data_IF_377262565332
#
_entry.id   IF_377262565332
#
_cell.length_a   1.000
_cell.length_b   1.000
_cell.length_c   1.000
_cell.angle_alpha   90.00
_cell.angle_beta   90.00
_cell.angle_gamma   90.00
#
_symmetry.space_group_name_H-M   'P 1'
#
loop_
_entity.id
_entity.type
_entity.pdbx_description
1 polymer ?
#
# COMPACT_ATOMS: atom_id res chain seq x y z
N UNK A 1 -28.67 13.13 -15.63
CA UNK A 1 -27.96 12.78 -17.52
C UNK A 1 -27.72 11.03 -17.14
N UNK A 2 -28.61 10.77 -16.89
CA UNK A 2 -28.65 9.26 -17.18
C UNK A 2 -27.07 8.73 -18.11
N UNK A 3 -26.42 7.89 -17.35
CA UNK A 3 -24.89 7.47 -17.35
C UNK A 3 -25.70 6.36 -18.84
N UNK A 4 -25.07 6.28 -20.06
CA UNK A 4 -25.17 5.50 -21.14
C UNK A 4 -25.38 3.90 -20.50
N UNK A 5 -25.91 2.92 -20.45
CA UNK A 5 -25.57 1.59 -20.05
C UNK A 5 -24.73 0.62 -21.16
N UNK A 6 -23.54 0.06 -20.48
CA UNK A 6 -23.24 -0.72 -21.77
C UNK A 6 -24.55 -1.81 -22.49
N UNK A 7 -24.49 -1.77 -23.35
CA UNK A 7 -25.35 -2.88 -24.50
C UNK A 7 -25.52 -4.55 -24.26
N UNK A 8 -24.50 -4.78 -23.80
CA UNK A 8 -24.36 -6.37 -23.34
C UNK A 8 -25.11 -6.13 -22.13
N UNK A 9 -25.06 -5.13 -20.99
CA UNK A 9 -25.96 -5.05 -19.78
C UNK A 9 -27.51 -4.58 -20.05
N UNK A 10 -27.67 -4.40 -21.00
CA UNK A 10 -29.16 -3.58 -21.26
C UNK A 10 -30.18 -5.15 -22.24
N UNK A 11 -28.94 -5.78 -22.78
CA UNK A 11 -29.34 -6.71 -23.67
C UNK A 11 -28.77 -7.90 -23.35
N UNK A 12 -29.26 -8.47 -21.94
CA UNK A 12 -28.04 -9.84 -21.60
C UNK A 12 -28.55 -10.95 -22.33
N UNK A 13 -30.02 -11.07 -23.01
CA UNK A 13 -30.26 -12.55 -23.91
C UNK A 13 -29.34 -12.69 -24.52
N UNK A 14 -29.40 -11.44 -25.69
CA UNK A 14 -28.46 -11.48 -26.86
C UNK A 14 -27.17 -11.55 -26.64
N UNK A 15 -27.04 -11.25 -25.63
CA UNK A 15 -25.00 -10.97 -25.34
C UNK A 15 -24.96 -12.64 -25.00
N UNK A 16 -25.56 -13.18 -24.24
CA UNK A 16 -25.42 -14.46 -23.98
C UNK A 16 -25.09 -15.61 -25.08
N UNK A 17 -25.69 -15.22 -26.26
CA UNK A 17 -25.64 -16.06 -27.41
C UNK A 17 -24.79 -15.48 -28.60
N UNK A 18 -24.00 -14.39 -28.00
CA UNK A 18 -22.98 -14.09 -28.48
C UNK A 18 -21.29 -15.29 -28.52
N UNK A 19 -21.02 -15.29 -29.58
CA UNK A 19 -19.72 -16.11 -29.68
C UNK A 19 -18.43 -15.41 -29.62
N UNK A 20 -18.61 -14.13 -30.40
CA UNK A 20 -17.53 -13.19 -29.98
C UNK A 20 -17.37 -11.99 -29.47
N UNK A 21 -17.14 -11.58 -28.50
CA UNK A 21 -17.35 -10.68 -27.23
C UNK A 21 -16.20 -9.30 -27.42
N UNK A 22 -15.46 -9.89 -27.93
CA UNK A 22 -14.58 -8.65 -28.55
C UNK A 22 -14.45 -7.96 -30.48
N UNK A 23 -15.67 -8.45 -31.01
CA UNK A 23 -15.94 -7.61 -31.97
C UNK A 23 -16.04 -6.38 -31.57
N UNK A 24 -15.24 -5.23 -32.99
CA UNK A 24 -15.32 -3.75 -32.89
C UNK A 24 -17.07 -3.70 -33.45
N UNK A 25 -17.47 -2.83 -33.03
CA UNK A 25 -18.38 -2.25 -34.11
C UNK A 25 -18.53 -1.88 -35.57
N UNK A 26 -17.46 -1.50 -35.49
CA UNK A 26 -17.28 -1.64 -36.81
C UNK A 26 -17.12 -2.92 -37.53
N UNK A 27 -16.66 -3.89 -37.07
CA UNK A 27 -17.00 -5.22 -37.56
C UNK A 27 -18.59 -5.84 -37.51
N UNK A 28 -18.77 -5.39 -36.73
CA UNK A 28 -20.56 -5.81 -36.70
C UNK A 28 -21.34 -5.40 -37.66
N UNK A 29 -21.03 -4.03 -37.09
CA UNK A 29 -21.83 -3.27 -38.69
C UNK A 29 -21.54 -3.84 -40.50
N UNK A 30 -20.39 -3.96 -40.21
CA UNK A 30 -20.02 -4.65 -41.79
C UNK A 30 -19.97 -6.09 -41.82
N UNK A 31 -20.01 -7.48 -40.90
CA UNK A 31 -20.30 -8.82 -41.16
C UNK A 31 -22.15 -8.84 -40.07
N UNK A 32 -22.17 -8.48 -39.69
CA UNK A 32 -23.49 -8.57 -38.39
C UNK A 32 -22.84 -9.57 -37.56
N UNK A 33 -23.32 -10.03 -36.53
CA UNK A 33 -23.06 -10.46 -35.32
C UNK A 33 -22.80 -11.82 -35.32
N UNK A 34 -21.96 -12.17 -34.66
CA UNK A 34 -21.60 -13.81 -34.45
C UNK A 34 -22.46 -14.36 -33.42
N UNK A 35 -23.41 -15.07 -33.39
CA UNK A 35 -24.47 -15.57 -32.19
C UNK A 35 -24.41 -17.17 -32.66
N UNK A 36 -24.42 -18.05 -31.67
CA UNK A 36 -24.71 -19.12 -31.53
C UNK A 36 -26.19 -19.31 -32.23
N UNK A 37 -25.94 -20.57 -32.93
CA UNK A 37 -27.50 -21.10 -33.63
C UNK A 37 -28.39 -21.41 -32.67
N UNK A 38 -29.39 -21.38 -33.19
CA UNK A 38 -31.10 -21.42 -32.16
C UNK A 38 -31.14 -19.98 -31.19
N UNK A 39 -31.32 -18.95 -31.89
CA UNK A 39 -32.06 -17.53 -30.71
C UNK A 39 -32.64 -18.54 -29.85
N UNK A 40 -32.98 -17.91 -28.16
CA UNK A 40 -34.22 -18.21 -27.87
C UNK A 40 -34.68 -16.66 -28.23
N UNK A 41 -36.51 -17.12 -28.00
CA UNK A 41 -37.37 -15.99 -27.99
C UNK A 41 -36.68 -14.51 -27.89
N UNK A 42 -36.44 -14.69 -26.17
CA UNK A 42 -36.06 -13.50 -25.61
C UNK A 42 -34.75 -12.95 -26.44
N UNK A 43 -33.95 -13.54 -26.89
CA UNK A 43 -32.48 -13.06 -27.59
C UNK A 43 -32.67 -12.86 -29.37
N UNK A 44 -33.95 -13.23 -29.60
CA UNK A 44 -34.27 -12.88 -31.05
C UNK A 44 -35.20 -11.30 -30.73
N UNK A 45 -35.98 -11.11 -29.98
CA UNK A 45 -36.68 -9.95 -29.69
C UNK A 45 -35.39 -9.08 -29.42
N UNK A 46 -34.44 -9.48 -28.91
CA UNK A 46 -33.18 -8.29 -28.03
C UNK A 46 -32.50 -7.81 -29.44
N UNK A 47 -32.25 -9.02 -30.24
CA UNK A 47 -31.52 -8.83 -31.36
C UNK A 47 -32.09 -7.87 -32.55
N UNK A 48 -33.23 -7.77 -32.67
CA UNK A 48 -33.98 -6.86 -33.55
C UNK A 48 -34.15 -5.67 -32.85
N UNK A 49 -33.73 -5.50 -31.67
CA UNK A 49 -33.53 -3.60 -30.93
C UNK A 49 -31.77 -3.23 -31.41
N UNK A 50 -31.14 -4.39 -31.28
CA UNK A 50 -29.77 -3.89 -31.16
C UNK A 50 -29.33 -3.77 -32.58
N UNK A 51 -30.17 -4.45 -33.61
CA UNK A 51 -29.67 -4.39 -35.14
C UNK A 51 -30.08 -2.87 -35.57
N UNK A 52 -31.14 -2.76 -34.55
CA UNK A 52 -32.33 -1.24 -35.19
C UNK A 52 -30.71 -0.06 -34.38
N UNK A 53 -30.69 -0.53 -33.24
CA UNK A 53 -29.26 0.83 -32.55
C UNK A 53 -28.22 0.92 -33.37
N UNK A 54 -27.90 -0.55 -33.63
CA UNK A 54 -26.46 -0.24 -34.92
C UNK A 54 -26.71 0.00 -36.30
N UNK A 55 -27.50 -0.20 -36.73
CA UNK A 55 -28.04 0.19 -38.18
C UNK A 55 -28.29 2.11 -38.21
N UNK A 56 -28.28 3.16 -36.91
CA UNK A 56 -27.95 3.94 -37.08
C UNK A 56 -27.07 4.77 -36.34
N UNK A 57 -25.78 3.88 -36.43
CA UNK A 57 -24.40 4.10 -35.98
C UNK A 57 -23.74 4.50 -37.42
N UNK A 58 -23.11 5.55 -37.68
CA UNK A 58 -22.20 6.11 -38.83
C UNK A 58 -21.16 6.39 -38.25
N UNK A 59 -20.09 5.28 -39.20
CA UNK A 59 -18.39 5.34 -38.82
C UNK A 59 -17.90 6.23 -39.32
N UNK A 60 -16.75 6.54 -38.89
CA UNK A 60 -16.07 7.21 -39.34
C UNK A 60 -14.89 6.59 -40.32
N UNK A 61 -13.39 7.22 -40.54
CA UNK A 61 -12.72 6.86 -41.51
C UNK A 61 -11.60 6.90 -40.63
N UNK A 62 -11.70 7.70 -39.02
CA UNK A 62 -10.22 8.17 -38.77
C UNK A 62 -10.06 6.81 -37.03
N UNK A 63 -9.11 6.60 -36.51
CA UNK A 63 -8.84 5.64 -35.50
C UNK A 63 -10.31 6.13 -34.54
N UNK A 64 -10.50 5.30 -33.89
CA UNK A 64 -11.31 5.37 -32.01
C UNK A 64 -10.75 6.24 -31.42
N UNK A 65 -11.77 7.48 -31.27
CA UNK A 65 -11.45 8.11 -29.60
C UNK A 65 -11.78 7.70 -28.46
N UNK A 66 -11.71 7.77 -27.87
CA UNK A 66 -12.26 7.60 -25.82
C UNK A 66 -11.79 8.89 -24.93
N UNK A 67 -13.19 9.36 -24.91
CA UNK A 67 -13.69 9.81 -24.42
C UNK A 67 -14.36 9.69 -22.67
N UNK A 68 -13.98 10.88 -21.58
CA UNK A 68 -14.58 10.76 -20.51
C UNK A 68 -16.27 11.66 -20.69
N UNK A 69 -17.11 10.85 -20.51
CA UNK A 69 -18.32 11.59 -20.80
C UNK A 69 -18.66 12.93 -20.15
N UNK A 70 -18.32 12.77 -18.55
CA UNK A 70 -18.60 14.18 -18.42
C UNK A 70 -17.61 15.27 -18.60
N UNK A 71 -16.53 15.25 -19.13
CA UNK A 71 -15.82 16.04 -19.47
C UNK A 71 -15.27 16.75 -21.14
N UNK A 72 -16.64 16.79 -21.46
CA UNK A 72 -17.29 17.55 -22.49
C UNK A 72 -16.53 17.00 -23.99
N UNK A 73 -15.95 15.56 -23.91
CA UNK A 73 -14.88 15.02 -24.93
C UNK A 73 -13.68 15.44 -25.30
N UNK A 74 -13.06 15.57 -23.91
CA UNK A 74 -11.65 15.85 -23.66
C UNK A 74 -11.18 14.52 -23.72
N UNK A 75 -9.73 14.71 -24.37
CA UNK A 75 -9.40 12.88 -24.30
C UNK A 75 -9.12 12.12 -23.10
N UNK A 76 -9.42 10.85 -23.40
CA UNK A 76 -9.35 10.56 -22.05
C UNK A 76 -7.74 10.65 -21.36
N UNK A 77 -8.12 10.47 -20.10
CA UNK A 77 -6.99 10.53 -19.34
C UNK A 77 -7.31 9.67 -17.78
N UNK A 78 -5.74 8.71 -18.12
CA UNK A 78 -6.22 7.61 -16.63
C UNK A 78 -6.06 8.40 -15.57
N UNK A 79 -5.14 9.62 -15.26
CA UNK A 79 -5.22 10.19 -13.87
C UNK A 79 -6.71 10.98 -13.46
N UNK A 80 -7.32 11.41 -14.06
CA UNK A 80 -8.67 11.65 -14.63
C UNK A 80 -9.67 11.08 -13.92
N UNK A 81 -9.40 10.29 -14.72
CA UNK A 81 -10.41 8.71 -14.81
C UNK A 81 -10.22 8.17 -12.95
N UNK A 82 -8.68 8.27 -13.09
CA UNK A 82 -8.63 7.38 -11.32
C UNK A 82 -9.02 8.85 -10.47
N UNK A 83 -8.83 10.07 -10.53
CA UNK A 83 -10.02 10.98 -9.60
C UNK A 83 -10.70 11.21 -9.48
N UNK A 84 -11.64 10.28 -10.69
CA UNK A 84 -13.31 10.26 -10.21
C UNK A 84 -13.91 8.92 -9.63
N UNK A 85 -13.30 7.97 -10.09
CA UNK A 85 -13.17 6.55 -9.45
C UNK A 85 -12.29 6.54 -8.27
N UNK A 86 -11.77 7.11 -7.19
CA UNK A 86 -11.29 7.67 -6.49
C UNK A 86 -11.39 8.48 -5.41
N UNK A 87 -12.00 9.47 -5.59
CA UNK A 87 -11.81 10.83 -5.01
C UNK A 87 -11.04 10.89 -3.85
N UNK A 88 -10.30 12.11 -3.32
CA UNK A 88 -9.56 11.66 -2.71
C UNK A 88 -9.81 11.73 -1.25
N UNK A 89 -9.54 10.60 -0.36
CA UNK A 89 -9.85 10.98 0.92
C UNK A 89 -8.60 11.70 1.45
N UNK A 90 -9.14 12.24 2.41
CA UNK A 90 -8.27 12.92 3.42
C UNK A 90 -6.64 11.74 4.26
N UNK A 91 -5.89 12.30 4.19
CA UNK A 91 -4.75 11.69 4.18
C UNK A 91 -5.08 10.96 5.74
N UNK A 92 -4.18 9.63 5.56
CA UNK A 92 -4.37 8.99 7.17
C UNK A 92 -2.75 10.10 7.66
N UNK A 93 -3.25 10.43 8.81
CA UNK A 93 -1.99 11.40 9.66
C UNK A 93 -0.32 10.87 9.38
N UNK A 94 -0.59 10.02 10.55
CA UNK A 94 0.30 8.77 10.19
C UNK A 94 1.26 8.65 9.18
N UNK A 95 0.39 7.57 8.59
CA UNK A 95 0.74 7.38 6.68
C UNK A 95 1.65 8.42 5.95
N UNK A 96 1.18 9.77 6.85
CA UNK A 96 1.72 11.22 6.21
C UNK A 96 2.93 11.21 6.46
N UNK A 97 3.91 11.00 8.02
CA UNK A 97 4.59 10.93 8.41
C UNK A 97 5.92 9.79 7.36
N UNK A 98 5.94 8.64 7.54
CA UNK A 98 6.63 7.94 6.68
C UNK A 98 7.01 8.31 5.59
N UNK A 99 6.22 9.04 4.62
CA UNK A 99 6.30 9.51 3.44
C UNK A 99 6.44 10.83 3.03
N UNK A 100 6.90 11.36 4.20
CA UNK A 100 7.40 12.62 4.12
C UNK A 100 8.96 12.59 4.38
N UNK A 101 9.33 11.39 4.79
CA UNK A 101 10.81 11.09 5.55
C UNK A 101 11.59 10.30 4.26
N UNK A 102 12.78 11.16 4.03
CA UNK A 102 14.09 10.43 3.12
C UNK A 102 14.33 9.08 3.25
N UNK A 103 13.36 8.18 3.44
CA UNK A 103 13.92 6.73 3.87
C UNK A 103 13.68 5.80 2.37
N UNK A 104 14.50 4.68 2.18
CA UNK A 104 14.15 4.06 1.19
C UNK A 104 12.77 3.66 0.65
N UNK A 105 12.13 3.35 -0.27
CA UNK A 105 11.00 3.38 -0.28
C UNK A 105 10.41 2.03 0.26
N UNK A 106 10.95 0.61 -0.01
CA UNK A 106 11.06 -1.05 1.12
C UNK A 106 10.31 -0.07 2.53
N UNK A 107 11.06 0.99 3.06
CA UNK A 107 11.04 1.10 4.49
C UNK A 107 9.52 1.71 4.29
N UNK A 108 9.53 2.84 3.56
CA UNK A 108 8.37 3.50 3.18
C UNK A 108 6.97 2.21 3.39
N UNK A 109 6.91 1.34 2.95
CA UNK A 109 5.89 0.63 2.47
C UNK A 109 5.96 -0.53 3.87
N UNK A 110 7.06 -0.78 4.44
CA UNK A 110 7.04 -1.50 5.57
C UNK A 110 6.57 -0.14 6.57
N UNK A 111 6.65 0.77 7.13
CA UNK A 111 5.70 1.77 7.64
C UNK A 111 4.28 1.61 7.32
N UNK A 112 3.89 1.93 6.52
CA UNK A 112 2.64 2.37 6.03
C UNK A 112 1.94 1.17 6.16
N UNK A 113 2.65 -0.62 5.92
CA UNK A 113 1.70 -1.55 6.67
C UNK A 113 1.42 -1.76 7.88
N UNK A 114 2.45 -1.04 8.74
CA UNK A 114 2.46 -1.00 9.94
C UNK A 114 1.44 -0.21 10.56
N UNK A 115 0.75 0.93 10.11
CA UNK A 115 0.02 2.24 10.28
C UNK A 115 -1.04 1.95 10.05
N UNK A 116 -1.02 0.47 9.08
CA UNK A 116 -2.87 -0.37 8.65
C UNK A 116 -3.05 -1.47 8.83
N UNK A 117 -1.98 -1.72 9.98
CA UNK A 117 -1.81 -3.33 10.89
C UNK A 117 -1.98 -4.42 10.09
N UNK A 118 -1.12 -4.49 8.96
CA UNK A 118 -0.91 -5.19 8.02
C UNK A 118 0.33 -6.02 7.82
N UNK A 119 1.69 -5.26 8.63
CA UNK A 119 2.48 -6.48 9.06
C UNK A 119 2.42 -7.93 9.00
N UNK A 120 2.95 -8.44 8.84
CA UNK A 120 3.15 -10.03 9.15
C UNK A 120 4.02 -10.53 10.84
N UNK A 121 2.95 -10.21 11.95
CA UNK A 121 3.25 -9.83 13.28
C UNK A 121 2.58 -11.35 13.67
N UNK A 122 2.67 -12.25 14.05
CA UNK A 122 2.18 -13.37 14.84
C UNK A 122 0.50 -13.18 15.28
N UNK A 123 0.06 -11.93 15.74
CA UNK A 123 -1.25 -12.17 15.60
C UNK A 123 -1.89 -11.35 13.88
N UNK A 124 -1.25 -10.87 13.78
CA UNK A 124 -1.87 -11.18 12.03
C UNK A 124 -1.91 -12.39 11.00
N UNK A 125 -0.40 -13.11 11.18
CA UNK A 125 -0.80 -14.34 10.56
C UNK A 125 -1.50 -15.35 11.07
N UNK A 126 -1.69 -15.77 12.67
CA UNK A 126 -2.41 -16.53 13.39
C UNK A 126 -4.36 -16.61 12.57
N UNK A 127 -3.93 -14.53 12.73
CA UNK A 127 -5.90 -14.30 12.39
C UNK A 127 -6.18 -14.66 10.70
N UNK A 128 -4.98 -15.09 9.92
CA UNK A 128 -4.74 -14.82 8.49
C UNK A 128 -4.61 -16.69 8.39
N UNK A 129 -4.86 -17.51 9.72
CA UNK A 129 -4.38 -18.86 9.60
C UNK A 129 -3.09 -19.38 8.96
N UNK A 130 -2.39 -18.67 9.01
CA UNK A 130 -0.50 -19.10 8.21
C UNK A 130 0.25 -19.08 9.14
N UNK A 131 -0.17 -19.09 10.67
CA UNK A 131 0.40 -19.42 11.85
C UNK A 131 0.07 -19.98 12.86
N UNK A 132 0.20 -20.97 13.89
CA UNK A 132 -0.15 -22.12 14.42
C UNK A 132 -0.08 -21.40 16.07
N UNK A 133 0.22 -19.68 16.30
CA UNK A 133 -0.19 -19.18 17.43
C UNK A 133 0.44 -17.54 16.98
N UNK A 134 -0.81 -16.88 17.71
CA UNK A 134 -0.09 -15.66 17.85
C UNK A 134 1.25 -14.82 18.79
N UNK A 135 1.18 -15.82 19.58
CA UNK A 135 2.75 -15.63 20.52
C UNK A 135 3.87 -15.42 20.10
N UNK A 136 4.29 -14.28 20.76
CA UNK A 136 5.65 -13.74 20.26
C UNK A 136 6.89 -14.84 20.12
N UNK A 137 7.95 -14.55 19.83
CA UNK A 137 8.47 -15.13 19.72
C UNK A 137 10.12 -14.97 20.94
N UNK A 138 9.42 -14.15 21.82
CA UNK A 138 10.92 -13.27 22.51
C UNK A 138 9.69 -13.33 23.96
N UNK A 139 9.11 -13.39 23.72
CA UNK A 139 8.07 -13.42 25.46
C UNK A 139 7.01 -13.81 25.83
N UNK A 140 6.41 -14.31 24.94
CA UNK A 140 5.08 -15.46 25.13
C UNK A 140 3.75 -15.04 25.47
N UNK A 141 3.86 -13.20 24.98
CA UNK A 141 2.59 -12.33 24.62
C UNK A 141 2.10 -12.84 23.43
N UNK A 142 0.92 -11.42 23.37
CA UNK A 142 0.51 -11.69 22.03
C UNK A 142 0.99 -10.95 21.28
N UNK A 143 1.96 -11.15 19.78
CA UNK A 143 2.57 -10.60 19.26
C UNK A 143 1.83 -9.41 17.68
N UNK A 144 1.01 -8.36 18.55
CA UNK A 144 0.99 -7.01 17.47
C UNK A 144 1.94 -6.14 17.26
N UNK A 145 1.36 -5.39 16.70
CA UNK A 145 2.44 -4.45 16.04
C UNK A 145 2.88 -3.65 17.20
N UNK A 146 2.34 -3.20 18.02
CA UNK A 146 2.52 -2.50 19.25
C UNK A 146 3.30 -3.12 20.35
N UNK A 147 3.43 -4.48 20.31
CA UNK A 147 3.87 -5.29 21.23
C UNK A 147 5.45 -5.31 20.53
N UNK A 148 5.13 -5.93 19.18
CA UNK A 148 6.66 -5.83 18.68
C UNK A 148 7.55 -4.65 18.61
N UNK A 149 7.28 -3.32 18.70
CA UNK A 149 7.74 -2.00 18.35
C UNK A 149 7.43 -1.54 19.38
N UNK A 150 7.22 -1.49 21.03
CA UNK A 150 7.17 -0.78 22.02
C UNK A 150 7.31 -1.76 22.79
N UNK A 151 6.63 -2.75 23.31
CA UNK A 151 6.51 -3.85 24.47
C UNK A 151 7.45 -4.61 24.67
N UNK A 152 7.58 -5.50 23.50
CA UNK A 152 8.14 -6.61 23.33
C UNK A 152 9.61 -6.40 24.31
N UNK A 153 10.15 -7.54 25.08
CA UNK A 153 11.42 -7.48 25.90
C UNK A 153 12.53 -6.97 25.24
N UNK A 154 12.83 -6.88 24.05
CA UNK A 154 13.84 -6.30 23.07
C UNK A 154 13.44 -5.12 22.51
N UNK A 155 12.63 -5.22 22.36
CA UNK A 155 11.90 -3.59 22.07
C UNK A 155 12.40 -2.71 23.33
N UNK A 156 11.54 -2.91 24.33
CA UNK A 156 11.64 -2.28 25.54
C UNK A 156 13.25 -2.03 26.04
N UNK A 157 13.90 -3.01 25.76
CA UNK A 157 15.73 -2.65 26.18
C UNK A 157 16.11 -1.94 25.21
N UNK A 158 16.15 -2.69 23.90
CA UNK A 158 16.53 -1.00 22.94
C UNK A 158 15.52 0.42 23.04
N UNK A 159 14.76 0.78 23.18
CA UNK A 159 13.74 2.03 23.71
C UNK A 159 14.48 2.69 24.76
N UNK A 160 14.75 1.82 25.95
CA UNK A 160 15.38 1.75 27.61
C UNK A 160 16.67 2.38 27.00
N UNK A 161 17.58 1.73 26.32
CA UNK A 161 19.08 1.89 26.11
C UNK A 161 18.98 3.09 25.34
N UNK A 162 17.86 3.72 24.41
CA UNK A 162 17.95 4.63 23.59
C UNK A 162 17.50 6.41 24.81
N UNK A 163 17.29 6.13 25.74
CA UNK A 163 16.98 6.71 26.93
C UNK A 163 15.54 7.71 26.79
N UNK A 164 14.64 6.22 25.63
CA UNK A 164 12.95 6.46 25.55
C UNK A 164 12.32 6.03 26.35
N UNK A 165 11.43 6.65 27.32
CA UNK A 165 9.96 5.88 28.26
C UNK A 165 9.18 6.21 27.02
N UNK A 166 8.94 4.55 26.56
CA UNK A 166 7.38 4.36 26.24
C UNK A 166 6.36 4.86 26.74
N UNK A 167 5.31 5.60 26.51
CA UNK A 167 4.11 5.94 27.01
C UNK A 167 3.24 4.66 27.29
N UNK A 168 2.48 4.04 28.49
CA UNK A 168 1.46 3.08 28.26
C UNK A 168 0.23 3.25 27.95
N UNK A 169 -0.19 4.69 27.61
CA UNK A 169 -1.38 4.77 26.41
C UNK A 169 -1.31 4.57 25.50
N UNK A 170 -2.35 4.63 24.96
CA UNK A 170 -2.61 4.73 22.96
C UNK A 170 -1.55 5.66 22.51
N UNK A 171 -0.41 5.61 21.70
CA UNK A 171 0.34 6.83 21.23
C UNK A 171 0.20 5.87 20.13
N UNK A 172 1.19 6.91 19.01
CA UNK A 172 1.48 6.40 18.08
C UNK A 172 2.66 6.53 17.49
N UNK A 173 3.40 5.87 16.93
CA UNK A 173 4.96 5.21 17.07
C UNK A 173 5.74 6.26 17.27
N UNK A 174 5.28 7.18 16.06
CA UNK A 174 5.75 8.71 15.40
C UNK A 174 5.70 9.71 16.49
N UNK A 175 4.82 9.83 17.75
CA UNK A 175 4.49 10.69 19.15
C UNK A 175 5.49 9.89 19.83
N UNK A 176 6.68 9.10 20.07
CA UNK A 176 8.02 8.87 21.18
C UNK A 176 8.71 9.79 20.61
N UNK A 177 8.67 9.86 22.60
CA UNK A 177 9.65 11.62 23.00
C UNK A 177 10.80 11.18 22.41
N UNK A 178 11.41 12.85 22.11
CA UNK A 178 12.37 12.91 21.40
C UNK A 178 13.52 12.52 22.56
N UNK A 179 14.59 12.28 22.53
CA UNK A 179 15.66 12.07 23.57
C UNK A 179 16.10 13.51 23.86
N UNK A 180 17.18 13.90 24.99
CA UNK A 180 18.09 14.96 25.02
C UNK A 180 19.38 14.93 24.45
N UNK A 181 19.37 16.07 23.43
CA UNK A 181 20.30 15.82 22.60
C UNK A 181 20.14 15.62 21.05
N UNK A 182 19.22 15.04 21.27
CA UNK A 182 18.12 14.31 19.31
C UNK A 182 17.65 15.44 18.95
N UNK A 183 18.18 15.95 17.87
CA UNK A 183 17.41 16.96 17.15
C UNK A 183 16.16 16.22 16.40
N UNK A 184 15.16 16.97 17.00
CA UNK A 184 13.17 16.67 16.26
C UNK A 184 13.17 16.35 14.77
N UNK A 185 13.85 17.26 14.35
CA UNK A 185 13.77 17.16 12.59
C UNK A 185 14.08 15.87 12.24
N UNK A 186 15.36 15.14 13.12
CA UNK A 186 15.61 13.71 12.65
C UNK A 186 15.24 12.42 13.55
N UNK A 187 14.44 12.56 14.65
CA UNK A 187 14.22 11.85 15.46
C UNK A 187 13.20 11.34 14.50
N UNK A 188 12.27 11.23 14.06
CA UNK A 188 11.48 10.23 13.41
C UNK A 188 12.23 9.35 12.37
N UNK A 189 13.16 9.62 11.60
CA UNK A 189 14.02 8.98 10.80
C UNK A 189 14.60 7.79 11.12
N UNK A 190 14.72 8.58 12.71
CA UNK A 190 15.51 7.32 14.02
C UNK A 190 14.82 6.53 14.15
N UNK A 191 13.69 6.40 14.55
CA UNK A 191 12.35 5.91 15.04
C UNK A 191 12.25 4.44 14.16
N UNK A 192 12.00 5.56 12.65
CA UNK A 192 12.02 4.12 11.74
C UNK A 192 12.85 3.01 11.01
N UNK A 193 14.39 3.58 11.75
CA UNK A 193 15.75 2.98 11.25
C UNK A 193 15.44 2.00 12.52
N UNK A 194 15.33 2.36 13.90
CA UNK A 194 14.78 1.42 14.92
C UNK A 194 13.59 0.21 14.68
N UNK A 195 12.78 0.55 14.47
CA UNK A 195 11.75 0.21 13.79
C UNK A 195 12.00 -1.44 12.75
N UNK A 196 12.46 -0.84 12.08
CA UNK A 196 13.35 -1.82 10.74
C UNK A 196 14.07 -2.84 11.41
N UNK A 197 14.73 -1.96 12.14
CA UNK A 197 16.21 -2.96 12.94
C UNK A 197 15.27 -4.10 13.77
N UNK A 198 14.41 -3.41 14.61
CA UNK A 198 13.69 -4.34 15.08
C UNK A 198 13.15 -5.88 15.16
N UNK A 199 12.25 -5.06 13.86
CA UNK A 199 11.96 -5.76 13.04
C UNK A 199 12.76 -7.25 11.78
N UNK A 200 13.94 -7.01 11.48
CA UNK A 200 15.04 -7.48 11.34
C UNK A 200 15.15 -8.69 11.90
N UNK A 201 15.35 -7.86 13.22
CA UNK A 201 15.99 -9.18 14.54
C UNK A 201 15.06 -9.81 14.49
N UNK A 202 13.78 -9.35 15.26
CA UNK A 202 12.74 -10.50 15.08
C UNK A 202 12.60 -11.89 14.25
N UNK A 203 12.91 -11.43 12.81
CA UNK A 203 12.62 -11.95 11.71
C UNK A 203 13.75 -13.36 11.42
N UNK A 204 14.71 -12.52 11.46
CA UNK A 204 16.32 -13.34 11.97
C UNK A 204 15.54 -14.78 12.96
N UNK A 205 15.58 -13.84 14.09
CA UNK A 205 14.89 -15.30 15.31
C UNK A 205 13.90 -15.76 14.63
N UNK A 206 13.30 -15.69 14.12
CA UNK A 206 11.78 -16.54 13.53
C UNK A 206 11.84 -17.74 12.21
N UNK A 207 12.77 -16.95 11.42
CA UNK A 207 13.41 -18.18 10.32
C UNK A 207 14.90 -18.53 10.62
N UNK A 208 15.77 -17.78 11.27
CA UNK A 208 17.25 -18.32 11.11
C UNK A 208 17.26 -18.84 12.43
N UNK A 209 16.26 -19.01 13.78
CA UNK A 209 16.75 -19.28 14.84
C UNK A 209 18.32 -18.28 15.69
N UNK A 210 18.57 -16.88 14.86
CA UNK A 210 19.55 -15.86 15.52
C UNK A 210 18.85 -14.94 16.39
N UNK A 211 18.93 -15.07 17.60
CA UNK A 211 18.93 -14.38 18.78
C UNK A 211 19.83 -13.58 18.66
N UNK A 212 19.61 -11.98 18.79
CA UNK A 212 20.67 -10.76 18.61
C UNK A 212 20.48 -10.23 19.90
N UNK A 213 21.56 -9.75 20.74
CA UNK A 213 21.27 -8.17 21.87
C UNK A 213 20.28 -6.91 21.51
N UNK A 214 19.62 -6.53 22.50
CA UNK A 214 19.23 -5.19 21.73
C UNK A 214 20.36 -3.97 21.30
N UNK A 215 21.68 -4.13 21.91
CA UNK A 215 22.57 -3.50 21.24
C UNK A 215 22.91 -3.50 20.16
N UNK A 216 22.96 -5.03 19.69
CA UNK A 216 23.29 -5.02 18.28
C UNK A 216 21.83 -4.66 17.12
N UNK A 217 20.58 -4.95 17.66
CA UNK A 217 19.46 -3.72 17.56
C UNK A 217 19.91 -2.38 16.94
N UNK A 218 20.42 -1.62 17.70
CA UNK A 218 20.78 -0.11 17.77
C UNK A 218 21.87 -0.36 16.70
N UNK A 219 22.92 -1.05 16.66
CA UNK A 219 24.38 -0.91 15.72
C UNK A 219 23.40 -1.24 14.25
N UNK A 220 22.77 -2.38 14.17
CA UNK A 220 22.12 -2.46 12.55
C UNK A 220 21.24 -1.49 12.30
N UNK A 221 21.15 -0.62 12.81
CA UNK A 221 20.02 1.02 12.89
C UNK A 221 21.14 1.68 12.55
N UNK A 222 22.00 2.02 12.80
CA UNK A 222 23.32 2.93 12.96
C UNK A 222 23.69 2.96 11.44
N UNK A 223 24.65 1.01 11.01
CA UNK A 223 24.53 1.21 9.84
C UNK A 223 23.70 1.41 8.81
N UNK A 224 22.57 0.86 9.21
CA UNK A 224 21.08 1.41 7.59
C UNK A 224 21.32 2.74 8.01
N UNK A 225 21.21 3.80 8.84
CA UNK A 225 21.40 5.52 8.96
C UNK A 225 22.42 5.27 8.43
N UNK A 226 23.71 5.03 8.26
CA UNK A 226 24.89 5.53 7.60
C UNK A 226 24.70 5.07 5.93
N UNK A 227 23.93 4.51 5.63
CA UNK A 227 23.71 4.25 4.29
C UNK A 227 22.97 5.62 3.65
N UNK A 228 21.48 5.72 4.55
CA UNK A 228 20.67 6.27 4.14
C UNK A 228 20.51 7.60 4.15
N UNK A 229 21.66 8.13 5.38
CA UNK A 229 22.62 9.45 4.93
C UNK A 229 22.66 10.01 3.85
N UNK A 230 22.68 9.34 2.67
CA UNK A 230 22.87 10.07 1.02
C UNK A 230 22.01 10.08 0.42
N UNK A 231 20.64 9.80 0.62
CA UNK A 231 19.57 10.08 0.78
C UNK A 231 18.96 11.69 1.07
N UNK A 232 19.57 12.51 2.22
CA UNK A 232 19.13 13.22 3.11
C UNK A 232 20.31 14.71 2.09
N UNK A 233 19.16 15.89 1.93
CA UNK A 233 20.64 16.83 1.09
C UNK A 233 21.33 17.12 2.22
N UNK A 234 22.50 17.82 1.58
CA UNK A 234 23.67 18.07 2.17
C UNK A 234 23.55 19.01 3.68
N UNK A 235 23.07 19.83 4.08
CA UNK A 235 22.52 20.76 4.72
C UNK A 235 21.60 19.95 5.91
N UNK A 236 21.14 18.42 5.66
CA UNK A 236 20.55 17.85 6.88
C UNK A 236 21.59 16.99 7.59
N UNK A 237 22.35 16.53 6.85
CA UNK A 237 23.23 14.97 6.86
C UNK A 237 23.78 15.42 8.59
N UNK A 238 24.43 16.50 8.82
CA UNK A 238 24.98 16.62 10.21
C UNK A 238 24.06 16.10 11.04
N UNK A 239 22.66 16.55 11.19
CA UNK A 239 21.91 16.06 12.07
C UNK A 239 21.82 14.58 12.10
N UNK A 240 22.11 14.28 11.15
CA UNK A 240 21.92 12.67 11.00
C UNK A 240 22.80 11.80 11.00
N UNK A 241 23.81 12.48 11.22
CA UNK A 241 25.33 12.20 11.48
C UNK A 241 25.35 12.18 13.05
N UNK A 242 24.73 13.28 13.64
CA UNK A 242 24.63 13.03 15.07
C UNK A 242 23.71 12.22 15.93
N UNK A 243 22.25 12.11 15.46
CA UNK A 243 21.94 11.04 15.96
C UNK A 243 21.94 9.56 15.63
N UNK A 244 22.86 9.39 14.54
CA UNK A 244 23.51 7.87 14.54
C UNK A 244 24.99 8.01 15.70
N UNK A 245 25.98 9.04 15.66
CA UNK A 245 26.62 9.00 16.92
C UNK A 245 25.94 8.72 18.06
N UNK A 246 24.81 9.54 18.77
CA UNK A 246 24.03 9.41 19.83
C UNK A 246 23.79 7.80 19.97
N UNK A 247 23.24 7.03 19.06
CA UNK A 247 22.86 5.91 18.78
C UNK A 247 23.90 4.77 19.40
N UNK A 248 25.33 4.81 18.91
CA UNK A 248 26.19 4.21 18.95
C UNK A 248 26.70 4.74 20.05
N UNK A 249 26.50 5.67 20.94
CA UNK A 249 26.77 6.05 22.45
C UNK A 249 26.18 5.04 23.46
N UNK A 250 25.00 4.86 23.06
CA UNK A 250 24.11 4.09 23.64
C UNK A 250 24.55 2.13 23.95
N UNK A 251 25.70 1.71 22.79
CA UNK A 251 25.86 0.75 22.51
C UNK A 251 27.22 0.00 23.05
N UNK A 252 27.46 1.25 23.88
CA UNK A 252 28.53 0.86 25.15
C UNK A 252 27.98 0.20 26.41
#
# INVERSE_FOLDING_TARGET
>A
MDAEVPLATRFPAIFSHCTRLHATVAAVVGRGFDLQPRLSTAAACELLEVQRLVAGISLGSGADRRFIDYMRRASFCSREAYRMLSPPHPPDASACVAWSLRLPSKLKIFAYLDDINRLSTRANLFHKSCAPSETCAVCDAVETSRHLFLECTTASHVWARLGVLVPSEQFSIWELPVPLGVATATWHFGVAAIMWSIWKTRNDLVFNGITTSPVFAIRRACDDIALWRWRIPHLGRADVDSLRSYMLMRCD
#
